data_IF_614351048713
#
_entry.id   IF_614351048713
#
_cell.length_a   1.000
_cell.length_b   1.000
_cell.length_c   1.000
_cell.angle_alpha   90.00
_cell.angle_beta   90.00
_cell.angle_gamma   90.00
#
_symmetry.space_group_name_H-M   'P 1'
#
loop_
_entity.id
_entity.type
_entity.pdbx_description
1 polymer ?
#
# COMPACT_ATOMS: atom_id res chain seq x y z
N UNK A 1 -22.64 -16.47 3.20
CA UNK A 1 -22.07 -16.16 2.27
C UNK A 1 -23.23 -14.90 1.34
N UNK A 2 -24.02 -13.70 1.73
CA UNK A 2 -22.93 -12.73 2.26
C UNK A 2 -23.99 -11.62 2.70
N UNK A 3 -24.79 -11.88 3.99
CA UNK A 3 -25.87 -10.87 4.37
C UNK A 3 -25.46 -9.64 4.95
N UNK A 4 -24.12 -10.18 6.02
CA UNK A 4 -23.15 -8.66 6.78
C UNK A 4 -22.28 -7.97 5.47
N UNK A 5 -21.81 -8.83 4.09
CA UNK A 5 -21.37 -7.72 3.33
C UNK A 5 -22.42 -6.56 2.48
N UNK A 6 -23.50 -6.85 2.79
CA UNK A 6 -24.48 -5.87 2.53
C UNK A 6 -24.82 -4.36 3.25
N UNK A 7 -24.37 -4.82 4.66
CA UNK A 7 -24.79 -3.95 5.41
C UNK A 7 -23.30 -3.16 5.72
N UNK A 8 -22.20 -3.20 5.75
CA UNK A 8 -20.58 -2.53 5.60
C UNK A 8 -20.83 -1.56 4.53
N UNK A 9 -21.25 -2.16 2.73
CA UNK A 9 -21.15 -1.12 2.13
C UNK A 9 -22.59 -0.32 1.72
N UNK A 10 -23.41 -0.31 2.27
CA UNK A 10 -24.46 0.50 1.89
C UNK A 10 -24.56 1.54 2.89
N UNK A 11 -24.11 1.48 4.07
CA UNK A 11 -23.27 2.55 5.14
C UNK A 11 -22.14 3.19 4.52
N UNK A 12 -21.33 2.84 3.99
CA UNK A 12 -20.12 3.98 3.04
C UNK A 12 -20.37 4.82 2.07
N UNK A 13 -21.69 3.95 1.19
CA UNK A 13 -22.23 5.09 0.02
C UNK A 13 -22.90 6.57 0.61
N UNK A 14 -23.59 6.29 2.02
CA UNK A 14 -23.51 7.75 2.64
C UNK A 14 -22.35 8.47 3.36
N UNK A 15 -21.50 7.66 3.45
CA UNK A 15 -19.85 8.13 4.11
C UNK A 15 -19.06 8.79 3.31
N UNK A 16 -19.01 8.66 1.69
CA UNK A 16 -18.16 9.50 1.03
C UNK A 16 -17.90 11.07 1.03
N UNK A 17 -18.72 11.65 2.10
CA UNK A 17 -19.24 12.77 1.86
C UNK A 17 -19.49 13.77 3.48
N UNK A 18 -18.63 12.99 4.13
CA UNK A 18 -18.61 13.70 5.70
C UNK A 18 -17.07 13.84 5.82
N UNK A 19 -16.44 15.31 6.62
CA UNK A 19 -14.92 15.35 7.32
C UNK A 19 -14.53 14.31 8.03
N UNK A 20 -15.66 14.32 8.72
CA UNK A 20 -15.48 13.19 10.07
C UNK A 20 -15.36 12.06 9.88
N UNK A 21 -14.13 10.86 10.34
CA UNK A 21 -14.62 9.49 10.16
C UNK A 21 -15.73 8.99 10.59
N UNK A 22 -16.67 8.95 9.78
CA UNK A 22 -18.38 8.71 10.92
C UNK A 22 -18.06 7.13 11.48
N UNK A 23 -19.05 7.41 12.74
CA UNK A 23 -19.79 5.67 13.11
C UNK A 23 -20.63 5.14 11.98
N UNK A 24 -20.40 4.59 11.24
CA UNK A 24 -20.74 3.71 10.08
C UNK A 24 -22.32 2.92 10.33
N UNK A 25 -21.92 2.36 11.21
CA UNK A 25 -23.11 1.82 11.71
C UNK A 25 -24.71 2.70 12.51
N UNK A 26 -24.06 3.81 13.05
CA UNK A 26 -25.05 4.72 13.64
C UNK A 26 -25.58 5.32 12.41
N UNK A 27 -24.90 5.99 11.15
CA UNK A 27 -25.52 6.68 10.19
C UNK A 27 -26.70 5.71 9.56
N UNK A 28 -25.97 4.62 9.51
CA UNK A 28 -27.53 3.74 9.11
C UNK A 28 -28.88 3.38 10.14
N UNK A 29 -28.31 3.32 11.02
CA UNK A 29 -29.58 2.99 12.11
C UNK A 29 -30.32 4.43 11.95
N UNK A 30 -30.19 5.25 11.91
CA UNK A 30 -30.46 6.87 11.34
C UNK A 30 -31.36 6.82 10.28
N UNK A 31 -30.55 6.13 9.03
CA UNK A 31 -31.28 6.15 7.99
C UNK A 31 -32.45 5.59 7.52
N UNK A 32 -32.75 3.84 8.44
CA UNK A 32 -33.61 3.49 8.06
C UNK A 32 -34.44 3.17 9.54
N UNK A 33 -33.58 3.88 10.50
CA UNK A 33 -34.82 3.90 11.69
C UNK A 33 -34.34 2.31 12.38
N UNK A 34 -33.31 1.76 12.47
CA UNK A 34 -33.09 -0.07 12.41
C UNK A 34 -32.44 0.40 13.87
N UNK A 35 -32.53 -0.75 14.99
CA UNK A 35 -31.88 -0.56 16.39
C UNK A 35 -30.85 -1.56 15.90
N UNK A 36 -30.10 -1.74 17.42
CA UNK A 36 -28.29 -2.92 17.82
C UNK A 36 -28.76 -3.72 17.27
N UNK A 37 -30.15 -4.39 17.85
CA UNK A 37 -30.51 -5.91 17.93
C UNK A 37 -31.25 -6.10 16.78
N UNK A 38 -31.67 -5.73 15.93
CA UNK A 38 -32.39 -6.06 14.74
C UNK A 38 -30.76 -5.72 13.78
N UNK A 39 -29.97 -5.10 13.81
CA UNK A 39 -28.91 -4.80 12.75
C UNK A 39 -28.12 -6.13 13.32
N UNK A 40 -27.74 -6.53 14.71
CA UNK A 40 -26.82 -7.96 14.82
C UNK A 40 -27.79 -9.05 14.54
N UNK A 41 -28.96 -9.17 14.82
CA UNK A 41 -29.62 -10.12 14.23
C UNK A 41 -29.82 -10.64 12.94
N UNK A 42 -29.56 -9.53 11.85
CA UNK A 42 -29.28 -10.13 10.43
C UNK A 42 -28.10 -9.92 10.16
N UNK A 43 -27.34 -9.06 10.51
CA UNK A 43 -26.51 -8.62 10.17
C UNK A 43 -24.78 -8.59 11.21
N UNK A 44 -25.32 -9.70 12.45
CA UNK A 44 -24.18 -9.62 13.42
C UNK A 44 -23.39 -8.74 13.96
N UNK A 45 -22.34 -8.89 14.33
CA UNK A 45 -21.91 -7.96 15.15
C UNK A 45 -20.36 -6.93 14.69
N UNK A 46 -20.23 -5.99 14.56
CA UNK A 46 -19.46 -5.26 13.39
C UNK A 46 -17.88 -5.48 14.06
N UNK A 47 -17.27 -5.55 12.71
CA UNK A 47 -16.16 -5.97 12.76
C UNK A 47 -14.81 -4.82 12.69
N UNK A 48 -14.70 -4.21 13.43
CA UNK A 48 -13.51 -3.29 13.49
C UNK A 48 -12.79 -3.05 12.65
N UNK A 49 -12.28 -4.01 12.43
CA UNK A 49 -11.06 -4.65 11.41
C UNK A 49 -11.60 -4.32 9.88
N UNK A 50 -12.61 -4.79 9.67
CA UNK A 50 -12.71 -4.47 8.87
C UNK A 50 -13.77 -3.19 7.89
N UNK A 51 -14.13 -2.58 9.15
CA UNK A 51 -14.50 -1.28 9.20
C UNK A 51 -12.88 -0.19 8.75
N UNK A 52 -12.15 -0.19 9.62
CA UNK A 52 -10.96 0.71 9.55
C UNK A 52 -10.44 0.30 8.13
N UNK A 53 -10.18 -1.26 7.00
CA UNK A 53 -10.04 -1.53 5.78
C UNK A 53 -10.35 -0.76 4.85
N UNK A 54 -11.89 -0.80 5.01
CA UNK A 54 -12.70 -0.38 4.17
C UNK A 54 -12.72 1.66 4.10
N UNK A 55 -12.86 2.22 5.32
CA UNK A 55 -11.95 3.46 5.75
C UNK A 55 -10.65 3.75 5.15
N UNK A 56 -9.70 2.89 5.32
CA UNK A 56 -8.35 2.85 4.67
C UNK A 56 -8.40 3.05 3.00
N UNK A 57 -9.53 1.73 2.36
CA UNK A 57 -9.71 2.21 0.91
C UNK A 57 -10.48 3.53 -0.02
N UNK A 58 -11.41 3.87 1.07
CA UNK A 58 -11.95 5.70 1.25
C UNK A 58 -11.44 6.35 0.62
N UNK A 59 -10.27 6.53 2.27
CA UNK A 59 -9.59 8.02 2.48
C UNK A 59 -8.37 7.83 1.72
N UNK A 60 -7.61 6.42 1.10
CA UNK A 60 -6.64 6.89 0.57
C UNK A 60 -6.93 6.86 -1.09
N UNK A 61 -8.53 6.64 -2.10
CA UNK A 61 -8.85 7.46 -2.80
C UNK A 61 -8.78 8.93 -3.00
N UNK A 62 -8.97 9.30 -1.53
CA UNK A 62 -9.37 10.92 -1.73
C UNK A 62 -8.06 11.38 -1.13
N UNK A 63 -6.60 10.78 -0.98
CA UNK A 63 -5.35 10.95 -0.75
C UNK A 63 -5.08 11.14 0.95
N UNK A 64 -5.97 10.96 1.78
CA UNK A 64 -6.22 12.01 2.91
C UNK A 64 -4.85 10.33 4.09
N UNK A 65 -3.68 10.18 3.50
CA UNK A 65 -2.61 9.52 4.26
C UNK A 65 -2.65 9.49 6.08
N UNK A 66 -2.50 10.82 6.25
CA UNK A 66 -2.90 10.30 7.94
C UNK A 66 -4.10 9.78 8.37
N UNK A 67 -5.12 10.06 7.82
CA UNK A 67 -6.60 8.82 7.99
C UNK A 67 -5.53 7.29 8.01
N UNK A 68 -5.74 7.18 6.50
CA UNK A 68 -5.35 5.88 6.40
C UNK A 68 -4.13 5.42 7.40
N UNK A 69 -3.42 5.80 8.07
CA UNK A 69 -2.05 5.49 8.68
C UNK A 69 -3.11 5.04 9.60
N UNK A 70 -3.87 6.12 10.52
CA UNK A 70 -4.40 6.08 11.84
C UNK A 70 -5.10 4.72 11.70
N UNK A 71 -5.92 4.47 11.07
CA UNK A 71 -6.76 3.66 10.92
C UNK A 71 -5.93 2.27 10.63
N UNK A 72 -4.96 1.85 10.38
CA UNK A 72 -4.12 0.55 9.51
C UNK A 72 -3.05 0.61 10.44
N UNK A 73 -2.49 1.19 11.65
CA UNK A 73 -1.77 1.42 12.71
C UNK A 73 -1.54 -0.02 13.61
N UNK A 74 -2.96 -0.59 14.14
CA UNK A 74 -2.97 -1.25 15.00
C UNK A 74 -3.58 -2.50 14.79
N UNK A 75 -3.01 -3.19 13.98
CA UNK A 75 -2.83 -4.71 13.56
C UNK A 75 -2.11 -5.23 13.66
N UNK A 76 -1.64 -6.25 14.18
CA UNK A 76 -0.23 -6.80 14.18
C UNK A 76 0.07 -7.87 13.39
N UNK A 77 -0.98 -8.59 12.80
CA UNK A 77 -1.10 -9.94 11.92
C UNK A 77 -1.49 -9.85 9.97
N UNK A 78 -2.19 -8.64 9.93
CA UNK A 78 -3.03 -8.10 8.94
C UNK A 78 -1.93 -8.01 7.83
N UNK A 79 -2.49 -8.12 6.56
CA UNK A 79 -1.48 -8.22 5.00
C UNK A 79 -2.22 -7.03 4.94
N UNK A 80 -3.63 -7.18 5.44
CA UNK A 80 -4.30 -5.71 4.55
C UNK A 80 -3.99 -4.46 5.02
N UNK A 81 -3.61 -4.85 6.49
CA UNK A 81 -3.11 -3.54 7.77
C UNK A 81 -1.78 -3.18 6.98
N UNK A 82 -0.65 -3.75 6.92
CA UNK A 82 0.63 -3.90 6.41
C UNK A 82 0.69 -3.09 5.62
N UNK A 83 -0.22 -3.68 3.93
CA UNK A 83 -0.69 -2.94 3.09
C UNK A 83 -0.58 -1.31 3.23
N UNK A 84 -2.15 -1.00 3.53
CA UNK A 84 -1.91 0.34 3.87
C UNK A 84 -1.21 1.51 4.52
N UNK A 85 -1.07 0.49 5.47
CA UNK A 85 -0.03 1.32 6.89
C UNK A 85 1.69 1.77 5.82
N UNK A 86 2.10 0.52 5.36
CA UNK A 86 2.94 0.52 4.28
C UNK A 86 3.20 1.99 3.02
N UNK A 87 1.60 1.84 2.36
CA UNK A 87 1.47 2.75 1.71
C UNK A 87 0.94 4.33 1.83
N UNK A 88 0.40 4.63 3.20
CA UNK A 88 0.26 5.63 3.74
C UNK A 88 1.80 6.10 4.48
N UNK A 89 3.09 5.46 4.76
CA UNK A 89 3.87 6.18 4.98
C UNK A 89 4.75 6.12 3.53
N UNK A 90 4.59 5.53 2.92
CA UNK A 90 5.61 5.79 1.31
C UNK A 90 4.85 7.36 0.78
N UNK A 91 3.91 7.34 0.81
CA UNK A 91 2.72 8.74 0.80
C UNK A 91 3.44 9.73 1.44
N UNK A 92 3.93 9.57 2.56
CA UNK A 92 4.27 10.53 3.94
C UNK A 92 6.39 10.45 3.16
N UNK A 93 6.51 9.77 2.58
CA UNK A 93 8.04 9.51 2.21
C UNK A 93 9.10 8.99 2.91
N UNK A 94 8.44 8.21 4.26
CA UNK A 94 9.30 7.44 5.27
C UNK A 94 9.40 6.10 5.09
N UNK A 95 8.59 5.70 3.86
CA UNK A 95 8.26 3.87 4.08
C UNK A 95 9.46 2.73 4.11
N UNK A 96 10.56 3.63 4.00
CA UNK A 96 11.96 2.76 4.41
C UNK A 96 12.38 2.64 6.02
N UNK A 97 11.73 4.36 6.27
CA UNK A 97 12.29 4.31 7.65
C UNK A 97 11.51 4.02 8.77
N UNK A 98 9.77 3.62 8.36
CA UNK A 98 8.82 2.86 9.30
C UNK A 98 9.14 1.12 8.98
N UNK A 99 9.57 1.05 7.62
CA UNK A 99 9.34 -0.58 7.32
C UNK A 99 9.31 -1.67 8.46
N UNK A 100 10.28 -1.19 9.09
CA UNK A 100 11.05 -2.55 11.03
C UNK A 100 10.12 -2.23 12.00
N UNK A 101 9.16 -1.38 11.96
CA UNK A 101 8.12 -0.39 13.31
C UNK A 101 6.96 -1.06 13.28
N UNK A 102 6.39 -2.17 12.45
CA UNK A 102 5.07 -2.57 12.50
C UNK A 102 5.14 -4.32 11.71
N UNK A 103 4.33 -5.04 11.73
CA UNK A 103 4.24 -6.19 11.53
C UNK A 103 4.37 -6.24 9.35
N UNK A 104 5.45 -6.89 9.21
CA UNK A 104 5.86 -7.31 7.73
C UNK A 104 5.66 -8.65 7.21
N UNK A 105 4.20 -8.38 6.70
CA UNK A 105 4.64 -10.04 5.80
C UNK A 105 4.73 -9.98 4.25
N UNK A 106 6.39 -9.94 4.41
CA UNK A 106 6.79 -10.13 2.89
C UNK A 106 6.59 -9.16 1.95
N UNK A 107 6.52 -9.85 0.94
CA UNK A 107 6.00 -8.97 -0.18
C UNK A 107 4.27 -8.43 -0.26
N UNK A 108 3.45 -9.29 0.48
CA UNK A 108 2.32 -8.80 1.18
C UNK A 108 1.95 -7.53 1.49
N UNK A 109 2.82 -6.92 2.09
CA UNK A 109 3.20 -5.89 3.01
C UNK A 109 2.93 -5.12 1.71
N UNK A 110 3.49 -5.26 1.10
CA UNK A 110 3.60 -4.07 -0.45
C UNK A 110 2.32 -4.03 -1.17
N UNK A 111 2.10 -5.42 -2.05
CA UNK A 111 1.45 -5.64 -2.99
C UNK A 111 0.56 -7.05 -2.49
N UNK A 112 -0.53 -6.23 -2.84
CA UNK A 112 -2.04 -7.46 -2.70
C UNK A 112 -1.99 -8.02 -3.94
N UNK A 113 -1.46 -9.57 -3.65
CA UNK A 113 -2.27 -10.57 -4.62
C UNK A 113 -3.48 -10.80 -5.14
N UNK A 114 -3.88 -10.59 -6.32
CA UNK A 114 -5.01 -10.74 -6.93
C UNK A 114 -5.04 -11.97 -7.85
N UNK A 115 -6.42 -13.28 -7.29
CA UNK A 115 -5.80 -13.93 -8.12
C UNK A 115 -7.51 -14.98 -7.75
N UNK A 116 -7.80 -15.62 -8.49
CA UNK A 116 -8.99 -16.52 -8.21
C UNK A 116 -9.62 -17.04 -7.15
N UNK A 117 -8.50 -17.11 -5.79
CA UNK A 117 -9.17 -17.68 -4.80
C UNK A 117 -8.94 -16.18 -3.30
N UNK A 118 -8.89 -15.34 -3.94
CA UNK A 118 -8.79 -14.11 -3.68
C UNK A 118 -10.31 -13.33 -3.13
N UNK A 119 -9.94 -13.08 -2.00
CA UNK A 119 -11.51 -12.40 -0.79
C UNK A 119 -11.70 -11.15 -1.41
N UNK A 120 -13.11 -10.61 -1.57
CA UNK A 120 -13.37 -9.61 -1.56
C UNK A 120 -12.89 -8.18 -1.19
N UNK A 121 -12.21 -8.48 -0.13
CA UNK A 121 -11.55 -7.33 0.48
C UNK A 121 -10.42 -6.98 0.07
N UNK A 122 -9.35 -7.91 0.06
CA UNK A 122 -8.58 -8.50 -0.78
C UNK A 122 -8.15 -7.08 -2.22
N UNK A 123 -9.11 -7.80 -3.00
CA UNK A 123 -9.48 -7.34 -4.15
C UNK A 123 -9.98 -5.70 -4.36
N UNK A 124 -10.76 -5.58 -3.40
CA UNK A 124 -11.24 -4.08 -2.93
C UNK A 124 -10.13 -3.17 -2.93
N UNK A 125 -8.45 -3.51 -1.81
CA UNK A 125 -7.62 -2.91 -1.54
C UNK A 125 -6.78 -2.64 -2.59
N UNK A 126 -6.43 -3.90 -3.17
CA UNK A 126 -5.13 -4.05 -4.00
C UNK A 126 -4.96 -3.11 -5.20
N UNK A 127 -5.92 -2.31 -5.96
CA UNK A 127 -5.97 -0.79 -6.96
C UNK A 127 -4.88 0.07 -6.80
N UNK A 128 -4.70 0.67 -5.67
CA UNK A 128 -4.05 1.41 -4.55
C UNK A 128 -2.87 1.74 -5.08
N UNK A 129 -1.94 1.00 -4.68
CA UNK A 129 -0.54 0.84 -4.72
C UNK A 129 -0.15 1.37 -6.18
N UNK A 130 -0.37 0.17 -7.17
CA UNK A 130 -0.57 0.22 -8.20
C UNK A 130 -0.79 1.94 -9.05
N UNK A 131 -2.04 2.33 -8.99
CA UNK A 131 -2.37 3.52 -9.18
C UNK A 131 -1.28 4.77 -8.68
N UNK A 132 -0.71 4.82 -7.56
CA UNK A 132 0.46 5.98 -7.13
C UNK A 132 1.78 5.40 -7.65
N UNK A 133 2.31 4.47 -8.20
CA UNK A 133 3.19 4.00 -8.96
C UNK A 133 3.16 4.17 -10.53
N UNK A 134 1.86 4.25 -10.72
CA UNK A 134 1.67 4.38 -12.26
C UNK A 134 1.73 3.32 -13.13
N UNK A 135 1.47 2.11 -12.20
CA UNK A 135 0.98 1.14 -13.19
C UNK A 135 -0.33 0.85 -13.58
N UNK A 136 -0.91 1.65 -14.16
CA UNK A 136 -2.35 1.90 -14.61
C UNK A 136 -2.95 0.91 -15.20
N UNK A 137 -2.54 -0.29 -15.45
CA UNK A 137 -2.95 -1.60 -16.17
C UNK A 137 -3.21 -2.29 -14.96
N UNK A 138 -2.63 -2.57 -14.11
CA UNK A 138 -2.81 -3.32 -12.63
C UNK A 138 -3.88 -2.65 -11.81
N UNK A 139 -3.69 -1.35 -12.05
CA UNK A 139 -4.62 -0.42 -11.04
C UNK A 139 -6.04 -0.35 -11.23
N UNK A 140 -6.48 -0.42 -13.18
CA UNK A 140 -7.43 -1.36 -13.49
C UNK A 140 -8.04 -2.26 -13.57
N UNK A 141 -6.98 -3.61 -13.50
CA UNK A 141 -7.66 -4.65 -13.27
C UNK A 141 -8.00 -4.85 -12.00
N UNK A 142 -7.36 -4.42 -10.88
CA UNK A 142 -7.56 -4.28 -10.00
C UNK A 142 -9.13 -3.58 -9.49
N UNK A 143 -9.23 -2.33 -9.91
CA UNK A 143 -10.55 -1.64 -9.94
C UNK A 143 -11.66 -2.24 -10.29
N UNK A 144 -11.73 -2.21 -11.63
CA UNK A 144 -12.45 -3.49 -12.05
C UNK A 144 -13.05 -4.31 -12.02
N UNK A 145 -12.16 -5.36 -11.22
CA UNK A 145 -12.88 -6.74 -9.98
C UNK A 145 -13.40 -6.51 -8.88
N UNK A 146 -13.05 -5.42 -7.86
CA UNK A 146 -13.65 -4.49 -7.28
C UNK A 146 -14.94 -4.03 -7.33
N UNK A 147 -15.24 -3.74 -8.41
CA UNK A 147 -16.08 -3.05 -8.91
C UNK A 147 -17.55 -4.24 -9.29
N UNK A 148 -16.66 -5.26 -9.79
CA UNK A 148 -18.08 -6.56 -10.53
C UNK A 148 -18.13 -7.33 -9.35
N UNK A 149 -17.16 -7.47 -7.73
CA UNK A 149 -17.79 -8.02 -6.35
C UNK A 149 -18.60 -6.89 -5.86
N UNK A 150 -18.70 -5.81 -6.16
CA UNK A 150 -19.13 -4.69 -5.42
C UNK A 150 -21.07 -5.19 -5.68
N UNK A 151 -21.67 -4.39 -4.52
CA UNK A 151 -23.78 -4.74 -4.08
C UNK A 151 -23.63 -3.98 -6.11
N UNK A 152 -24.49 -4.48 -6.54
CA UNK A 152 -25.43 -3.75 -8.03
C UNK A 152 -24.01 -3.51 -8.69
N UNK A 153 -23.41 -4.10 -8.57
CA UNK A 153 -21.58 -3.58 -9.72
C UNK A 153 -21.12 -2.31 -9.17
N UNK A 154 -21.49 -1.70 -8.09
CA UNK A 154 -21.82 -0.21 -8.19
C UNK A 154 -20.53 0.04 -6.35
N UNK A 155 -19.52 0.58 -6.88
CA UNK A 155 -18.82 0.72 -5.61
C UNK A 155 -17.71 2.47 -6.02
N UNK A 156 -18.52 3.65 -5.31
CA UNK A 156 -18.38 4.35 -5.02
C UNK A 156 -16.50 4.78 -5.30
N UNK A 157 -15.57 4.38 -4.41
CA UNK A 157 -14.15 4.02 -4.66
C UNK A 157 -13.53 3.67 -5.79
N UNK A 158 -13.83 2.49 -6.24
CA UNK A 158 -13.56 1.71 -7.57
C UNK A 158 -14.20 2.79 -8.70
N UNK A 159 -15.45 3.18 -9.17
CA UNK A 159 -15.75 3.90 -9.92
C UNK A 159 -14.89 5.71 -9.83
N UNK A 160 -14.93 5.83 -8.97
CA UNK A 160 -13.38 6.97 -8.56
C UNK A 160 -12.37 6.92 -9.38
N UNK A 161 -11.78 5.61 -8.73
CA UNK A 161 -10.28 5.01 -9.70
C UNK A 161 -10.77 4.58 -11.09
N UNK A 162 -11.51 4.27 -11.73
CA UNK A 162 -11.84 4.02 -12.78
C UNK A 162 -11.83 5.11 -13.75
N UNK A 163 -12.67 6.30 -13.23
CA UNK A 163 -12.63 7.62 -13.85
C UNK A 163 -11.17 7.97 -14.04
N UNK A 164 -10.54 8.06 -12.95
CA UNK A 164 -8.91 8.62 -12.47
C UNK A 164 -8.19 8.02 -13.16
N UNK A 165 -8.45 6.79 -13.62
CA UNK A 165 -7.27 5.61 -14.43
C UNK A 165 -7.24 5.86 -15.92
N UNK A 166 -8.73 6.36 -15.96
CA UNK A 166 -9.05 6.59 -17.77
C UNK A 166 -9.05 8.44 -17.81
N UNK A 167 -8.80 8.56 -17.33
CA UNK A 167 -7.66 10.43 -16.86
C UNK A 167 -6.75 10.35 -17.41
N UNK A 168 -5.82 9.73 -16.60
CA UNK A 168 -4.87 9.77 -17.01
C UNK A 168 -4.22 8.53 -18.04
N UNK A 169 -4.81 7.84 -18.86
CA UNK A 169 -4.41 7.19 -19.95
C UNK A 169 -5.15 7.96 -21.27
N UNK A 170 -5.85 9.23 -21.10
CA UNK A 170 -6.11 9.80 -21.98
C UNK A 170 -7.61 9.46 -22.76
N UNK A 171 -8.51 8.44 -22.05
CA UNK A 171 -9.36 7.72 -22.39
C UNK A 171 -10.61 8.56 -21.98
N UNK A 172 -10.72 10.05 -22.30
CA UNK A 172 -11.90 10.61 -21.97
C UNK A 172 -13.29 10.09 -21.87
N UNK A 173 -13.97 9.52 -23.05
CA UNK A 173 -15.76 8.88 -23.37
C UNK A 173 -15.16 8.02 -22.18
N UNK A 174 -14.05 7.06 -22.33
CA UNK A 174 -14.36 6.01 -20.72
C UNK A 174 -14.88 6.25 -19.12
N UNK A 175 -13.40 8.06 -19.07
CA UNK A 175 -13.83 8.37 -17.74
C UNK A 175 -14.74 9.16 -17.71
N UNK A 176 -15.87 9.57 -18.91
CA UNK A 176 -17.52 10.06 -18.99
C UNK A 176 -17.91 9.28 -18.67
N UNK A 177 -17.88 7.95 -18.74
CA UNK A 177 -19.06 7.40 -19.00
C UNK A 177 -18.58 6.93 -17.09
N UNK A 178 -17.60 6.60 -16.26
CA UNK A 178 -17.73 6.55 -14.58
C UNK A 178 -18.03 8.05 -14.11
N UNK A 179 -17.44 8.75 -14.88
CA UNK A 179 -18.47 10.04 -14.18
C UNK A 179 -19.97 10.23 -14.01
N UNK A 180 -20.44 9.67 -14.91
CA UNK A 180 -21.68 10.06 -15.34
C UNK A 180 -22.87 8.44 -14.15
N UNK A 181 -21.95 7.66 -14.41
CA UNK A 181 -21.98 6.96 -12.81
C UNK A 181 -22.48 6.95 -11.28
N UNK A 182 -21.27 8.20 -11.53
CA UNK A 182 -21.01 8.76 -10.24
C UNK A 182 -22.22 10.14 -9.53
N UNK A 183 -22.74 10.59 -10.78
CA UNK A 183 -23.10 11.88 -10.65
C UNK A 183 -24.82 11.90 -10.09
N UNK A 184 -25.05 10.72 -10.23
CA UNK A 184 -26.03 10.09 -9.46
C UNK A 184 -26.00 10.08 -7.90
N UNK A 185 -24.96 9.92 -7.99
CA UNK A 185 -24.61 9.25 -6.25
C UNK A 185 -24.58 10.37 -5.03
N UNK A 186 -25.30 10.27 -3.89
CA UNK A 186 -25.47 11.77 -3.26
C UNK A 186 -23.70 12.06 -2.62
N UNK A 187 -23.72 13.60 -3.03
CA UNK A 187 -22.20 13.77 -2.79
C UNK A 187 -20.88 13.68 -3.11
N UNK A 188 -21.72 12.79 -4.37
CA UNK A 188 -20.03 12.75 -5.31
C UNK A 188 -20.36 14.21 -6.50
N UNK A 189 -21.26 15.02 -6.94
CA UNK A 189 -21.48 16.24 -7.36
C UNK A 189 -20.50 17.04 -7.23
N UNK A 190 -19.66 17.02 -6.64
CA UNK A 190 -18.34 18.22 -6.09
C UNK A 190 -17.33 17.65 -7.28
N UNK A 191 -17.34 16.06 -6.37
CA UNK A 191 -15.91 15.56 -7.06
C UNK A 191 -16.10 15.22 -8.33
N UNK A 192 -17.42 14.80 -8.98
CA UNK A 192 -17.58 14.59 -10.60
C UNK A 192 -17.15 16.37 -11.12
N UNK A 193 -17.83 17.13 -10.80
CA UNK A 193 -17.84 18.66 -11.56
C UNK A 193 -16.20 18.91 -12.33
N UNK A 194 -15.31 18.69 -10.85
CA UNK A 194 -14.19 19.01 -11.04
C UNK A 194 -13.46 18.37 -12.00
N UNK A 195 -14.19 17.03 -12.59
CA UNK A 195 -12.96 16.19 -13.02
C UNK A 195 -13.76 15.85 -14.67
N UNK A 196 -14.90 16.41 -15.06
CA UNK A 196 -15.33 16.39 -16.55
C UNK A 196 -14.39 16.95 -17.09
N UNK A 197 -13.54 15.68 -18.03
CA UNK A 197 -12.97 15.81 -19.39
C UNK A 197 -13.13 17.26 -19.96
N UNK A 198 -12.54 18.45 -20.29
CA UNK A 198 -11.65 19.40 -21.14
C UNK A 198 -12.58 20.45 -19.77
N UNK A 199 -13.38 20.17 -18.51
CA UNK A 199 -13.61 21.09 -18.07
C UNK A 199 -12.94 20.96 -15.99
N UNK A 200 -12.22 20.38 -15.92
CA UNK A 200 -11.36 19.72 -14.98
C UNK A 200 -10.79 21.30 -14.49
N UNK A 201 -11.01 21.05 -13.06
CA UNK A 201 -10.18 22.09 -12.08
C UNK A 201 -8.74 21.94 -12.63
N UNK A 202 -8.28 23.03 -11.95
CA UNK A 202 -6.52 23.37 -12.27
C UNK A 202 -6.18 22.44 -11.35
N UNK A 203 -6.28 22.11 -10.09
CA UNK A 203 -5.49 20.88 -9.28
C UNK A 203 -5.91 19.61 -10.19
N UNK A 204 -7.25 19.37 -10.68
CA UNK A 204 -7.18 17.73 -11.29
C UNK A 204 -6.78 17.95 -11.92
N UNK A 205 -6.31 18.72 -13.17
CA UNK A 205 -5.53 18.78 -14.15
C UNK A 205 -3.49 18.85 -14.05
N UNK A 206 -3.46 19.23 -12.91
CA UNK A 206 -1.62 19.16 -12.40
C UNK A 206 -1.88 17.87 -11.87
N UNK A 207 -2.28 17.35 -10.97
CA UNK A 207 -2.63 15.80 -10.56
C UNK A 207 -2.45 14.48 -11.84
N UNK A 208 -3.07 14.99 -12.64
CA UNK A 208 -3.56 13.87 -13.80
C UNK A 208 -2.33 13.80 -14.63
N UNK A 209 -1.86 14.86 -14.87
CA UNK A 209 -0.54 15.35 -15.71
C UNK A 209 0.37 14.81 -14.85
N UNK A 210 0.49 15.04 -13.45
CA UNK A 210 1.67 14.66 -12.57
C UNK A 210 1.79 12.72 -13.05
N UNK A 211 0.59 12.25 -12.52
CA UNK A 211 0.37 10.56 -12.58
C UNK A 211 0.63 10.25 -14.04
N UNK A 212 0.25 10.75 -15.46
CA UNK A 212 0.52 10.41 -16.31
C UNK A 212 1.98 10.42 -16.73
N UNK A 213 2.73 11.34 -16.14
CA UNK A 213 4.49 11.23 -16.61
C UNK A 213 4.93 9.89 -15.52
N UNK A 214 4.48 9.34 -14.57
CA UNK A 214 4.50 7.94 -13.70
C UNK A 214 4.34 6.71 -15.02
N UNK A 215 3.62 7.04 -15.55
CA UNK A 215 3.16 6.05 -16.23
C UNK A 215 4.17 5.25 -17.48
N UNK A 216 4.40 4.13 -17.49
CA UNK A 216 5.43 3.54 -18.36
C UNK A 216 5.23 3.63 -19.79
N UNK A 217 6.35 4.16 -20.79
CA UNK A 217 6.43 4.37 -22.27
C UNK A 217 5.99 2.77 -22.99
N UNK A 218 6.83 1.97 -22.00
CA UNK A 218 6.40 0.72 -22.76
C UNK A 218 5.96 -0.17 -22.27
N UNK A 219 5.19 -1.26 -22.95
CA UNK A 219 4.27 -2.20 -22.23
C UNK A 219 5.07 -3.62 -22.38
N UNK A 220 5.24 -4.02 -20.87
CA UNK A 220 5.74 -5.29 -21.15
C UNK A 220 5.08 -6.46 -20.51
N UNK A 221 5.25 -7.88 -21.08
CA UNK A 221 4.12 -9.23 -20.80
C UNK A 221 4.65 -9.55 -19.58
N UNK A 222 3.93 -9.84 -18.64
CA UNK A 222 4.92 -10.22 -17.25
C UNK A 222 3.57 -10.73 -16.40
N UNK A 223 4.02 -11.37 -15.60
CA UNK A 223 3.08 -12.41 -14.36
C UNK A 223 2.51 -11.21 -13.72
N UNK A 224 1.51 -11.48 -13.20
CA UNK A 224 0.51 -10.65 -12.15
C UNK A 224 1.32 -10.83 -10.78
N UNK A 225 2.58 -11.55 -10.64
CA UNK A 225 3.09 -11.56 -9.55
C UNK A 225 4.71 -11.08 -9.79
N UNK A 226 4.80 -10.47 -10.73
CA UNK A 226 6.14 -10.61 -11.23
C UNK A 226 6.27 -8.40 -10.87
N UNK A 227 6.60 -8.52 -9.34
CA UNK A 227 6.25 -6.72 -8.69
C UNK A 227 7.36 -6.51 -8.91
N UNK A 228 8.66 -6.87 -8.84
CA UNK A 228 9.82 -6.21 -9.41
C UNK A 228 9.96 -6.02 -10.57
N UNK A 229 9.73 -6.98 -11.86
CA UNK A 229 10.12 -6.69 -13.41
C UNK A 229 8.62 -5.48 -13.84
N UNK A 230 7.52 -5.22 -12.56
CA UNK A 230 6.51 -4.29 -12.92
C UNK A 230 7.28 -2.91 -12.77
N UNK A 231 7.95 -2.83 -11.60
CA UNK A 231 8.69 -1.93 -10.43
C UNK A 231 9.81 -1.29 -11.57
N UNK A 232 10.74 -2.49 -12.25
CA UNK A 232 11.81 -1.99 -13.11
C UNK A 232 11.76 -1.62 -14.52
N UNK A 233 10.02 -2.17 -14.95
CA UNK A 233 9.80 -1.00 -16.31
C UNK A 233 9.45 0.27 -15.73
N UNK A 234 8.99 0.45 -14.90
CA UNK A 234 7.93 1.80 -14.45
C UNK A 234 9.56 2.68 -14.04
N UNK A 235 10.91 2.07 -13.23
CA UNK A 235 11.63 2.94 -13.29
C UNK A 235 12.87 3.28 -14.84
N UNK A 236 12.25 1.94 -15.96
CA UNK A 236 13.39 2.37 -16.78
C UNK A 236 12.62 3.25 -18.13
N UNK A 237 11.38 3.75 -17.67
CA UNK A 237 10.63 5.07 -18.40
C UNK A 237 11.02 5.99 -17.65
N UNK A 238 10.63 5.85 -16.35
CA UNK A 238 10.05 7.41 -15.65
C UNK A 238 11.64 6.67 -14.33
N UNK A 239 12.89 7.36 -14.66
CA UNK A 239 13.81 7.07 -13.33
C UNK A 239 13.75 8.04 -12.10
N UNK A 240 12.76 8.59 -12.58
CA UNK A 240 12.46 10.02 -11.31
C UNK A 240 11.23 9.71 -10.64
N UNK A 241 10.89 8.67 -11.00
CA UNK A 241 9.78 7.80 -10.17
C UNK A 241 9.99 6.94 -8.37
N UNK A 242 10.70 8.35 -7.70
CA UNK A 242 10.86 8.05 -6.36
C UNK A 242 10.32 7.13 -5.35
N UNK A 243 8.88 6.97 -5.43
CA UNK A 243 7.84 6.20 -4.97
C UNK A 243 8.10 4.56 -5.66
N UNK A 244 8.01 4.55 -6.81
CA UNK A 244 8.46 3.51 -7.80
C UNK A 244 9.85 2.00 -7.32
N UNK A 245 11.25 3.06 -7.07
CA UNK A 245 12.33 3.19 -6.74
C UNK A 245 12.13 2.61 -4.98
N UNK A 246 11.68 3.77 -4.05
CA UNK A 246 11.64 3.49 -2.90
C UNK A 246 10.61 1.80 -2.83
N UNK A 247 9.62 1.77 -3.12
CA UNK A 247 8.84 0.24 -3.14
C UNK A 247 9.98 -1.18 -3.79
N UNK A 248 11.07 -0.60 -5.04
CA UNK A 248 11.63 -1.40 -5.13
C UNK A 248 12.63 -1.94 -4.30
N UNK A 249 13.38 -1.22 -3.76
CA UNK A 249 14.56 -1.37 -2.63
C UNK A 249 13.56 -1.96 -1.44
N UNK A 250 12.95 -1.72 -1.22
CA UNK A 250 11.90 -2.07 0.11
C UNK A 250 11.52 -3.97 -0.24
N UNK A 251 10.98 -3.61 -1.39
CA UNK A 251 10.63 -5.16 -1.99
C UNK A 251 12.07 -6.27 -1.80
N UNK A 252 12.83 -6.24 -2.41
CA UNK A 252 14.03 -6.47 -2.19
C UNK A 252 14.53 -6.96 -1.09
N UNK A 253 14.39 -5.73 0.12
CA UNK A 253 15.04 -6.01 1.43
C UNK A 253 14.33 -7.31 2.12
N UNK A 254 12.82 -6.74 1.95
CA UNK A 254 11.54 -7.60 2.79
C UNK A 254 11.30 -9.16 2.10
N UNK A 255 11.81 -9.29 1.25
CA UNK A 255 12.19 -10.36 0.43
C UNK A 255 13.55 -11.40 0.68
N UNK A 256 14.70 -10.26 1.15
CA UNK A 256 15.33 -10.79 1.62
C UNK A 256 16.60 -10.58 0.25
N UNK A 257 16.39 -10.88 -0.61
CA UNK A 257 17.10 -10.54 -1.51
C UNK A 257 17.79 -10.00 -1.68
N UNK A 258 19.15 -9.51 -0.74
CA UNK A 258 20.74 -8.63 -0.71
C UNK A 258 20.81 -8.36 -2.39
N UNK A 259 21.38 -8.92 -3.19
CA UNK A 259 21.75 -9.30 -4.50
C UNK A 259 21.42 -8.25 -5.15
N UNK A 260 19.98 -8.75 -5.45
CA UNK A 260 19.19 -7.34 -6.53
C UNK A 260 18.84 -6.20 -5.85
N UNK A 261 18.87 -5.93 -4.26
CA UNK A 261 18.97 -4.67 -3.59
C UNK A 261 20.18 -3.64 -3.73
N UNK A 262 21.31 -4.87 -4.06
CA UNK A 262 22.79 -4.05 -4.01
C UNK A 262 22.57 -3.46 -5.56
N UNK A 263 22.38 -3.91 -6.70
CA UNK A 263 22.45 -3.88 -8.05
C UNK A 263 21.65 -2.51 -7.97
N UNK A 264 20.22 -2.16 -7.24
CA UNK A 264 19.42 -0.78 -7.93
C UNK A 264 19.80 0.21 -6.91
N UNK A 265 20.38 -0.34 -5.74
CA UNK A 265 20.87 0.76 -4.61
C UNK A 265 21.63 2.01 -5.06
N UNK A 266 21.53 2.89 -4.63
CA UNK A 266 22.12 4.11 -4.92
C UNK A 266 22.64 4.83 -4.08
N UNK A 267 24.04 4.68 -2.83
CA UNK A 267 24.15 5.03 -1.25
C UNK A 267 24.19 6.52 -1.50
N UNK A 268 24.10 7.55 -2.63
CA UNK A 268 24.55 8.73 -3.07
C UNK A 268 23.24 9.54 -3.17
N UNK A 269 21.99 9.04 -3.37
CA UNK A 269 20.44 9.01 -3.62
C UNK A 269 19.75 8.87 -2.71
N UNK A 270 19.55 7.59 -2.35
CA UNK A 270 19.01 6.43 -1.46
C UNK A 270 19.77 6.36 0.16
N UNK A 271 19.07 7.43 1.08
CA UNK A 271 19.45 7.21 2.53
C UNK A 271 18.40 6.68 3.62
N UNK A 272 18.20 5.64 4.21
CA UNK A 272 17.65 5.35 5.41
C UNK A 272 18.12 3.81 6.29
N UNK A 273 18.25 4.16 7.52
CA UNK A 273 18.94 3.09 8.27
C UNK A 273 18.62 1.24 7.71
N UNK A 274 17.43 2.10 7.26
CA UNK A 274 17.48 0.15 6.62
C UNK A 274 18.39 -0.35 5.75
N UNK A 275 18.42 0.46 4.89
CA UNK A 275 19.28 0.63 3.45
C UNK A 275 20.85 -0.13 4.50
N UNK A 276 21.10 1.15 4.89
CA UNK A 276 22.45 0.76 5.89
C UNK A 276 22.56 -0.58 6.41
N UNK A 277 21.41 -1.05 7.35
CA UNK A 277 21.61 -2.09 7.90
C UNK A 277 21.26 -3.71 6.52
N UNK A 278 20.43 -3.47 5.81
CA UNK A 278 20.66 -4.56 4.73
C UNK A 278 22.30 -4.60 3.95
N UNK A 279 22.97 -3.71 3.75
CA UNK A 279 24.46 -3.46 3.07
C UNK A 279 25.14 -4.22 4.07
N UNK A 280 25.03 -3.83 5.60
CA UNK A 280 26.24 -4.33 6.74
C UNK A 280 25.67 -5.76 6.78
N UNK A 281 24.98 -6.40 6.40
CA UNK A 281 24.56 -8.38 6.44
C UNK A 281 25.07 -8.47 4.79
N UNK A 282 25.07 -7.51 3.88
CA UNK A 282 25.35 -8.55 2.52
C UNK A 282 26.87 -8.31 2.53
N UNK A 283 27.50 -7.37 3.18
CA UNK A 283 29.39 -7.43 3.11
C UNK A 283 29.41 -7.91 3.71
N UNK A 284 28.81 -8.51 5.43
CA UNK A 284 29.25 -9.69 5.99
C UNK A 284 29.14 -10.73 5.53
N UNK A 285 28.06 -11.13 4.99
CA UNK A 285 28.08 -12.30 4.13
C UNK A 285 29.16 -12.57 3.09
N UNK A 286 29.85 -11.98 2.09
CA UNK A 286 30.99 -11.66 1.39
C UNK A 286 31.85 -11.82 2.15
N UNK A 287 32.26 -11.67 3.53
CA UNK A 287 33.76 -11.58 4.05
C UNK A 287 34.00 -9.69 3.77
N UNK A 288 33.54 -9.02 3.80
CA UNK A 288 33.94 -7.65 2.66
C UNK A 288 33.99 -6.64 3.36
N UNK A 289 33.75 -6.94 4.81
CA UNK A 289 33.17 -5.75 5.53
C UNK A 289 34.38 -4.73 6.04
N UNK A 290 34.99 -4.34 5.23
CA UNK A 290 36.36 -2.88 5.11
C UNK A 290 35.85 -1.72 5.69
N UNK A 291 36.81 -1.08 6.37
CA UNK A 291 36.33 0.70 6.27
C UNK A 291 36.47 1.25 4.67
N UNK A 292 36.73 0.39 3.56
CA UNK A 292 36.93 0.85 2.28
C UNK A 292 35.45 0.96 2.15
N UNK A 293 34.72 -0.51 2.61
CA UNK A 293 33.41 -0.53 1.56
C UNK A 293 32.21 0.23 2.58
N UNK A 294 32.31 0.19 3.80
CA UNK A 294 32.00 1.06 4.93
C UNK A 294 31.96 2.24 4.53
N UNK A 295 32.93 3.13 3.90
CA UNK A 295 33.31 4.23 3.53
C UNK A 295 32.12 4.45 2.11
N UNK A 296 32.35 3.58 1.18
CA UNK A 296 31.61 3.98 0.09
C UNK A 296 30.43 3.99 -0.04
N UNK A 297 29.37 3.03 1.03
CA UNK A 297 28.36 2.63 1.13
C UNK A 297 27.45 4.27 2.17
N UNK A 298 28.96 4.75 2.63
CA UNK A 298 28.67 6.26 3.46
C UNK A 298 27.50 5.14 4.91
N UNK A 299 28.19 4.12 5.58
CA UNK A 299 27.60 3.76 6.68
C UNK A 299 27.44 4.26 8.04
N UNK A 300 26.62 4.65 9.45
CA UNK A 300 27.47 5.71 10.29
C UNK A 300 28.11 4.58 11.26
N UNK A 301 28.78 5.18 12.05
CA UNK A 301 29.59 4.12 12.80
C UNK A 301 28.93 4.04 13.49
N UNK A 302 28.16 4.65 14.43
CA UNK A 302 26.58 4.35 15.22
C UNK A 302 26.22 2.89 14.74
N UNK A 303 25.12 2.88 13.40
CA UNK A 303 25.14 1.52 12.91
C UNK A 303 26.21 0.52 12.35
N UNK A 304 27.50 0.70 12.12
CA UNK A 304 28.56 -0.35 12.23
C UNK A 304 28.26 -0.77 13.51
N UNK A 305 28.24 0.03 14.62
CA UNK A 305 28.67 -0.28 16.33
C UNK A 305 27.41 -1.08 16.42
N UNK A 306 27.09 -1.06 16.48
CA UNK A 306 25.40 -1.27 16.58
C UNK A 306 25.41 -3.09 16.08
N UNK A 307 25.77 -2.88 14.54
CA UNK A 307 25.86 -4.52 14.02
C UNK A 307 26.82 -5.35 14.84
N UNK A 308 28.11 -4.82 15.18
CA UNK A 308 28.78 -5.76 15.86
C UNK A 308 28.51 -5.98 17.23
N UNK A 309 27.79 -4.93 17.65
CA UNK A 309 26.61 -5.42 18.82
C UNK A 309 25.91 -6.78 18.81
N UNK A 310 25.10 -6.65 18.05
CA UNK A 310 23.71 -7.58 17.43
C UNK A 310 24.75 -9.01 17.11
N UNK A 311 25.79 -9.03 16.06
CA UNK A 311 26.14 -10.33 16.01
C UNK A 311 26.88 -11.11 17.66
N UNK A 312 27.77 -10.51 18.65
CA UNK A 312 27.88 -10.82 19.31
C UNK A 312 27.00 -11.08 20.19
N UNK A 313 25.36 -10.39 20.52
CA UNK A 313 24.68 -10.78 21.30
C UNK A 313 24.32 -11.85 20.49
N UNK A 314 24.08 -12.52 19.10
CA UNK A 314 23.28 -13.53 18.88
C UNK A 314 24.40 -14.52 19.13
N UNK A 315 25.37 -14.72 18.88
CA UNK A 315 26.78 -15.61 19.40
C UNK A 315 26.34 -15.91 20.70
N UNK A 316 26.53 -14.82 21.74
CA UNK A 316 26.36 -15.41 23.23
C UNK A 316 24.91 -15.95 23.72
N UNK A 317 24.44 -15.58 22.69
CA UNK A 317 22.25 -16.17 23.40
C UNK A 317 22.13 -17.10 22.41
N UNK A 318 23.15 -17.95 21.30
CA UNK A 318 23.01 -18.88 20.29
C UNK A 318 22.16 -18.90 19.14
N UNK A 319 21.47 -17.76 19.75
CA UNK A 319 20.45 -17.20 18.64
C UNK A 319 18.97 -17.77 18.75
N UNK A 320 18.97 -17.40 20.42
CA UNK A 320 18.01 -17.10 20.80
C UNK A 320 16.91 -16.24 20.43
N UNK A 321 15.33 -15.96 19.90
CA UNK A 321 14.89 -14.67 19.55
C UNK A 321 14.55 -14.00 20.61
N UNK A 322 14.24 -14.39 22.12
CA UNK A 322 13.27 -13.32 22.76
C UNK A 322 14.37 -11.96 23.59
N UNK A 323 15.80 -12.27 23.98
CA UNK A 323 16.72 -11.54 24.18
C UNK A 323 16.86 -10.41 22.78
N UNK A 324 17.33 -10.86 21.72
CA UNK A 324 17.26 -10.32 20.34
C UNK A 324 15.84 -9.39 20.30
N UNK A 325 14.87 -9.68 20.06
CA UNK A 325 13.47 -9.06 19.87
C UNK A 325 13.60 -7.77 20.55
N UNK A 326 14.00 -7.82 22.31
CA UNK A 326 13.82 -7.30 22.95
C UNK A 326 14.62 -5.67 22.76
N UNK A 327 15.96 -5.54 22.26
CA UNK A 327 17.03 -4.68 21.70
C UNK A 327 16.89 -4.55 20.51
N UNK A 328 16.40 -5.16 19.37
CA UNK A 328 16.86 -5.00 17.86
C UNK A 328 15.51 -5.71 17.18
N UNK A 329 13.84 -5.71 17.95
CA UNK A 329 12.87 -6.42 17.20
C UNK A 329 12.33 -5.38 16.36
N UNK A 330 13.08 -4.32 15.85
CA UNK A 330 12.83 -2.86 15.01
C UNK A 330 13.85 -2.57 13.88
N UNK A 331 14.60 -3.66 13.91
CA UNK A 331 16.21 -3.32 12.74
C UNK A 331 15.29 -4.63 11.99
N UNK A 332 16.33 -4.31 10.69
CA UNK A 332 16.31 -5.16 9.48
C UNK A 332 17.20 -6.80 9.86
N UNK A 333 18.19 -6.17 10.62
CA UNK A 333 18.75 -7.56 10.91
C UNK A 333 18.02 -8.58 11.93
N UNK A 334 17.14 -8.39 12.68
CA UNK A 334 16.11 -8.84 13.33
C UNK A 334 15.27 -9.55 12.16
N UNK A 335 14.58 -8.79 11.91
CA UNK A 335 13.96 -9.23 10.62
C UNK A 335 14.37 -10.59 9.65
N UNK A 336 15.38 -10.22 9.18
CA UNK A 336 16.47 -10.68 8.03
C UNK A 336 16.95 -12.06 9.05
N UNK A 337 16.94 -12.40 10.02
CA UNK A 337 17.36 -14.12 11.01
C UNK A 337 16.46 -14.49 11.35
N UNK A 338 15.06 -13.97 11.79
CA UNK A 338 13.84 -14.63 12.59
C UNK A 338 12.59 -14.45 11.69
N UNK A 339 12.51 -14.00 10.37
CA UNK A 339 11.15 -13.77 9.93
C UNK A 339 11.49 -14.82 9.15
N UNK A 340 10.04 -15.56 8.73
CA UNK A 340 10.04 -16.56 7.69
C UNK A 340 9.30 -16.65 7.04
N UNK A 341 9.13 -16.86 6.04
CA UNK A 341 8.19 -16.80 4.80
C UNK A 341 7.03 -17.90 4.65
N UNK A 342 6.22 -17.71 5.16
CA UNK A 342 5.15 -19.13 5.42
C UNK A 342 4.75 -19.14 3.91
N UNK A 343 5.05 -19.79 3.05
CA UNK A 343 4.67 -20.66 1.70
C UNK A 343 3.86 -21.23 1.77
N UNK A 344 2.92 -20.96 2.42
CA UNK A 344 1.12 -21.09 1.74
C UNK A 344 0.32 -21.41 1.07
#
# INVERSE_FOLDING_TARGET
>A
MNKFFNLLIFSLLLASCSEEAPDYRRMWQEAHHLDDSVMTARYGEPREDMNNIFGAVLEAVEGNWDKVDALTRGSRTSELYAYYHNLAMAMKGCLADSLMYYYQPFERGLFLPVGEKSGQMRIAASSEVWFRLGEMTMAEHSAMLAQIFSPHHFGVPYLKRLAEINMVNGQDEAARKYLHLLSGEPGCGDWVSDRIPGQESKAVKENISALRALVPDRDIVHSPSDYRGMLKNLLASNPGNGLARQYLLCLDIITKDLVHFIEDYDPSRDRSRLYDEAVLIFLAQLGALTPQNVSHFGIPQETLQEFSDYNDMVNFNRGAMEPMQKKYGKTYWFFYQYAKRNIK
#
